data_IF_258791862860
#
_entry.id   IF_258791862860
#
_cell.length_a   1.000
_cell.length_b   1.000
_cell.length_c   1.000
_cell.angle_alpha   90.00
_cell.angle_beta   90.00
_cell.angle_gamma   90.00
#
_symmetry.space_group_name_H-M   'P 1'
#
loop_
_entity.id
_entity.type
_entity.pdbx_description
1 polymer ?
#
# COMPACT_ATOMS: atom_id res chain seq x y z
N UNK A 1 -1.17 -14.16 -10.74
CA UNK A 1 -1.69 -13.62 -9.16
C UNK A 1 -2.74 -13.82 -8.50
N UNK A 2 -3.27 -13.70 -7.70
CA UNK A 2 -4.58 -13.58 -6.94
C UNK A 2 -4.94 -12.32 -6.95
N UNK A 3 -6.72 -12.39 -7.12
CA UNK A 3 -7.16 -10.96 -7.14
C UNK A 3 -6.97 -10.48 -5.88
N UNK A 4 -7.28 -8.88 -6.17
CA UNK A 4 -7.04 -7.67 -4.76
C UNK A 4 -8.82 -8.15 -4.36
N UNK A 5 -8.73 -8.06 -2.98
CA UNK A 5 -10.77 -7.95 -2.89
C UNK A 5 -10.50 -7.00 -1.31
N UNK A 6 -11.85 -6.60 -1.27
CA UNK A 6 -11.59 -5.34 -0.36
C UNK A 6 -13.00 -4.90 0.28
N UNK A 7 -13.04 -4.21 1.30
CA UNK A 7 -14.29 -3.80 1.63
C UNK A 7 -14.92 -2.93 1.00
N UNK A 8 -16.13 -2.52 0.52
CA UNK A 8 -16.75 -1.83 0.04
C UNK A 8 -16.86 -0.34 0.44
N UNK A 9 -17.55 -0.88 1.93
CA UNK A 9 -18.02 0.61 2.82
C UNK A 9 -16.17 0.92 3.28
N UNK A 10 -15.18 0.66 3.48
CA UNK A 10 -13.91 1.09 3.95
C UNK A 10 -13.87 1.88 2.47
N UNK A 11 -14.20 1.49 1.46
CA UNK A 11 -13.40 1.94 0.03
C UNK A 11 -13.96 3.19 -0.26
N UNK A 12 -15.33 3.58 0.25
CA UNK A 12 -15.93 4.67 0.42
C UNK A 12 -15.45 5.56 1.41
N UNK A 13 -15.56 5.37 2.43
CA UNK A 13 -14.94 6.04 3.63
C UNK A 13 -13.46 6.69 3.46
N UNK A 14 -12.40 5.73 2.51
CA UNK A 14 -11.33 6.22 2.63
C UNK A 14 -11.46 7.24 1.09
N UNK A 15 -11.97 7.27 0.51
CA UNK A 15 -12.31 8.26 -1.05
C UNK A 15 -13.12 9.37 -0.24
N UNK A 16 -14.28 9.49 0.66
CA UNK A 16 -14.47 10.75 1.04
C UNK A 16 -13.62 11.34 2.18
N UNK A 17 -12.59 10.82 3.09
CA UNK A 17 -11.82 10.87 4.35
C UNK A 17 -10.30 11.25 3.08
N UNK A 18 -10.38 10.93 2.70
CA UNK A 18 -8.71 10.60 2.06
C UNK A 18 -8.93 11.05 0.67
N UNK A 19 -9.69 10.62 -0.43
CA UNK A 19 -9.54 10.95 -1.42
C UNK A 19 -8.89 9.90 -2.30
N UNK A 20 -8.69 8.33 -1.89
CA UNK A 20 -7.99 7.22 -2.05
C UNK A 20 -9.07 6.42 -2.53
N UNK A 21 -8.63 5.36 -2.85
CA UNK A 21 -9.53 4.34 -3.41
C UNK A 21 -8.94 3.16 -3.84
N UNK A 22 -9.07 1.62 -3.51
CA UNK A 22 -8.81 0.52 -3.45
C UNK A 22 -7.99 0.19 -5.15
N UNK A 23 -9.21 0.65 -5.82
CA UNK A 23 -9.52 0.82 -7.08
C UNK A 23 -8.04 1.65 -7.77
N UNK A 24 -8.28 2.82 -7.26
CA UNK A 24 -6.66 3.38 -7.23
C UNK A 24 -5.28 2.74 -7.20
N UNK A 25 -5.21 1.91 -5.61
CA UNK A 25 -4.06 1.10 -5.53
C UNK A 25 -4.22 -0.38 -6.67
N UNK A 26 -4.99 -0.57 -7.09
CA UNK A 26 -4.99 -1.85 -8.13
C UNK A 26 -4.10 -1.52 -9.19
N UNK A 27 -4.74 -0.25 -10.09
CA UNK A 27 -4.11 0.66 -10.99
C UNK A 27 -3.08 1.03 -10.82
N UNK A 28 -2.56 1.33 -9.70
CA UNK A 28 -0.97 1.82 -9.31
C UNK A 28 -0.03 0.67 -9.58
N UNK A 29 -0.25 -0.83 -8.50
CA UNK A 29 0.20 -1.63 -8.58
C UNK A 29 0.56 -2.20 -10.13
N UNK A 30 -0.72 -2.31 -11.19
CA UNK A 30 -0.38 -2.57 -12.35
C UNK A 30 0.38 -1.81 -13.27
N UNK A 31 0.30 -0.64 -12.75
CA UNK A 31 1.19 0.15 -13.49
C UNK A 31 3.32 0.50 -13.26
N UNK A 32 3.24 -0.26 -12.53
CA UNK A 32 4.84 -0.49 -12.03
C UNK A 32 4.90 0.25 -10.61
N UNK A 33 3.93 0.34 -9.65
CA UNK A 33 3.83 1.20 -8.51
C UNK A 33 4.19 0.85 -7.53
N UNK A 34 4.19 -0.76 -7.46
CA UNK A 34 4.31 -1.17 -6.13
C UNK A 34 6.10 -1.32 -5.73
N UNK A 35 6.69 -0.73 -4.60
CA UNK A 35 7.42 -0.59 -4.69
C UNK A 35 8.36 -1.70 -3.70
N UNK A 36 7.87 -2.05 -2.79
CA UNK A 36 7.96 -2.90 -1.56
C UNK A 36 7.08 -4.18 -1.07
N UNK A 37 7.20 -5.44 -0.54
CA UNK A 37 6.27 -5.71 0.20
C UNK A 37 7.28 -6.13 2.02
N UNK A 38 6.43 -5.57 2.79
CA UNK A 38 6.81 -6.30 4.26
C UNK A 38 5.91 -6.64 4.93
N UNK A 39 7.09 -7.74 6.01
CA UNK A 39 6.29 -7.91 7.05
C UNK A 39 5.50 -7.24 8.11
N UNK A 40 4.25 -7.56 8.79
CA UNK A 40 3.94 -6.96 9.77
C UNK A 40 4.85 -6.60 10.81
N UNK A 41 4.73 -5.57 11.56
CA UNK A 41 5.93 -5.40 12.96
C UNK A 41 5.58 -6.45 13.82
N UNK A 42 4.21 -6.93 13.59
CA UNK A 42 4.39 -8.23 14.95
C UNK A 42 3.95 -9.44 14.02
N UNK A 43 5.55 -9.81 13.39
CA UNK A 43 5.13 -11.31 12.94
C UNK A 43 4.46 -12.25 13.46
N UNK A 44 4.58 -12.52 14.43
CA UNK A 44 4.09 -13.73 15.48
C UNK A 44 3.33 -13.52 15.74
N UNK A 45 2.56 -12.52 15.77
CA UNK A 45 0.81 -12.33 16.53
C UNK A 45 0.35 -12.23 14.52
N UNK A 46 0.66 -11.48 13.76
CA UNK A 46 0.29 -11.76 12.59
C UNK A 46 0.38 -12.42 11.49
N UNK A 47 0.68 -13.46 11.41
CA UNK A 47 1.57 -14.05 9.99
C UNK A 47 0.98 -14.29 8.80
N UNK A 48 0.19 -13.69 8.72
CA UNK A 48 -0.59 -13.60 7.38
C UNK A 48 -0.58 -12.54 6.75
N UNK A 49 -0.40 -11.15 7.14
CA UNK A 49 -0.54 -10.35 7.46
C UNK A 49 0.77 -9.00 6.73
N UNK A 50 0.93 -8.58 5.60
CA UNK A 50 1.80 -7.62 5.19
C UNK A 50 1.25 -6.63 4.71
N UNK A 51 2.50 -5.71 4.40
CA UNK A 51 2.15 -4.28 3.66
C UNK A 51 2.59 -4.51 2.35
N UNK A 52 1.72 -3.51 1.83
CA UNK A 52 2.70 -3.30 0.42
C UNK A 52 2.96 -1.88 0.30
N UNK A 53 3.69 -1.49 -0.24
CA UNK A 53 4.47 -0.56 -0.33
C UNK A 53 3.99 0.36 -1.89
N UNK A 54 3.37 1.16 -1.79
CA UNK A 54 2.59 1.50 -3.24
C UNK A 54 2.48 2.88 -3.82
N UNK A 55 3.50 3.28 -5.06
CA UNK A 55 3.55 4.53 -5.20
C UNK A 55 2.46 5.13 -6.48
N UNK A 56 1.84 6.21 -6.02
CA UNK A 56 0.87 6.76 -6.57
C UNK A 56 0.65 8.07 -6.31
N UNK A 57 0.32 9.02 -7.94
CA UNK A 57 0.36 10.54 -7.76
C UNK A 57 1.69 10.99 -7.00
N UNK A 58 2.53 10.40 -7.62
CA UNK A 58 3.89 10.79 -6.55
C UNK A 58 4.29 10.97 -4.79
N UNK A 59 3.54 10.38 -4.27
CA UNK A 59 3.17 9.82 -2.70
C UNK A 59 3.32 8.39 -3.16
N UNK A 60 3.65 7.90 -1.62
CA UNK A 60 3.62 6.42 -1.29
C UNK A 60 2.62 5.86 -0.42
N UNK A 61 1.85 5.16 -0.60
CA UNK A 61 0.94 4.61 0.67
C UNK A 61 1.55 3.40 0.76
N UNK A 62 0.62 3.28 2.54
CA UNK A 62 1.03 1.70 2.73
C UNK A 62 -0.43 1.38 2.63
N UNK A 63 -0.39 0.06 2.21
CA UNK A 63 -1.45 -0.96 2.13
C UNK A 63 -1.49 -2.14 2.87
N UNK A 64 -1.47 -2.32 4.14
CA UNK A 64 -1.61 -3.84 4.75
C UNK A 64 -2.94 -4.56 3.75
N UNK A 65 -2.80 -5.81 4.34
CA UNK A 65 -3.67 -6.81 3.55
C UNK A 65 -3.11 -7.98 4.14
N UNK A 66 -4.22 -8.81 3.88
CA UNK A 66 -3.95 -10.67 4.25
C UNK A 66 -4.19 -11.59 3.06
N UNK A 67 -3.63 -12.49 3.16
CA UNK A 67 -3.36 -13.17 2.37
C UNK A 67 -4.26 -14.14 2.44
N UNK A 68 -5.01 -14.54 1.67
CA UNK A 68 -6.00 -15.50 1.78
C UNK A 68 -5.74 -16.61 0.80
N UNK A 69 -6.30 -17.71 0.80
CA UNK A 69 -6.34 -18.73 -0.19
C UNK A 69 -6.43 -18.25 -2.02
N UNK A 70 -7.48 -17.45 -2.11
CA UNK A 70 -8.06 -17.24 -3.21
C UNK A 70 -7.58 -15.51 -3.66
N UNK A 71 -7.48 -14.95 -2.23
CA UNK A 71 -7.49 -13.54 -2.43
C UNK A 71 -6.56 -12.97 -1.68
N UNK A 72 -5.94 -11.47 -2.01
CA UNK A 72 -5.64 -10.87 -1.57
C UNK A 72 -6.07 -9.63 -0.76
N UNK A 73 -6.74 -9.95 0.67
CA UNK A 73 -7.59 -8.68 1.25
C UNK A 73 -7.09 -7.43 1.51
N UNK A 74 -7.33 -6.12 0.93
CA UNK A 74 -6.57 -5.18 0.96
C UNK A 74 -7.69 -4.32 2.20
N UNK A 75 -6.85 -4.09 3.27
CA UNK A 75 -7.38 -3.73 4.97
C UNK A 75 -7.27 -2.36 4.84
N UNK A 76 -6.75 -1.39 4.56
CA UNK A 76 -6.99 0.22 4.28
C UNK A 76 -5.68 0.78 3.73
N UNK A 77 -5.88 2.39 3.24
CA UNK A 77 -4.40 2.18 2.39
C UNK A 77 -3.75 3.86 3.30
N UNK A 78 -3.08 3.92 3.21
CA UNK A 78 -2.18 5.12 4.73
C UNK A 78 -1.42 5.35 3.73
N UNK A 79 -2.09 6.54 3.58
CA UNK A 79 -0.75 8.04 3.04
C UNK A 79 0.56 8.06 4.11
N UNK A 80 1.77 8.15 3.83
CA UNK A 80 3.09 7.62 4.23
C UNK A 80 4.35 8.99 3.84
N UNK A 81 4.63 10.05 4.82
CA UNK A 81 5.08 10.77 4.25
C UNK A 81 6.63 10.52 4.76
N UNK A 82 7.11 9.45 5.64
CA UNK A 82 7.97 9.07 5.39
C UNK A 82 8.68 8.21 4.22
N UNK A 83 7.70 7.24 4.08
CA UNK A 83 7.74 6.00 3.38
C UNK A 83 7.95 6.90 1.27
N UNK A 84 7.33 7.90 1.85
CA UNK A 84 7.29 8.83 0.02
C UNK A 84 8.95 9.01 0.17
N UNK A 85 8.95 10.16 1.10
CA UNK A 85 10.53 10.38 1.17
C UNK A 85 11.57 9.26 0.78
N UNK A 86 11.64 8.16 1.41
CA UNK A 86 12.25 6.97 1.35
C UNK A 86 12.54 6.25 -0.04
N UNK A 87 11.24 6.22 -0.27
CA UNK A 87 11.00 5.28 -1.92
C UNK A 87 11.20 6.29 -3.05
N UNK A 88 10.85 7.88 -2.94
CA UNK A 88 10.65 8.51 -4.05
C UNK A 88 11.49 10.13 -3.59
N UNK A 89 12.24 10.03 -2.87
CA UNK A 89 13.13 11.47 -2.90
C UNK A 89 14.33 11.09 -2.14
N UNK A 90 14.67 9.62 -1.16
CA UNK A 90 15.72 9.66 -0.36
C UNK A 90 17.14 9.55 -1.21
N UNK A 91 16.74 9.07 -2.81
CA UNK A 91 18.37 8.68 -3.53
C UNK A 91 18.45 10.19 -4.17
N UNK A 92 17.56 11.31 -4.42
CA UNK A 92 17.68 12.37 -4.58
C UNK A 92 18.60 13.45 -3.38
N UNK A 93 18.43 12.85 -2.04
CA UNK A 93 18.93 13.10 -0.65
C UNK A 93 20.41 12.67 -0.80
N UNK A 94 20.44 11.57 -1.16
CA UNK A 94 21.91 10.84 -0.86
C UNK A 94 22.43 11.49 -1.68
N UNK A 95 22.18 11.95 -3.01
CA UNK A 95 23.00 12.52 -4.17
C UNK A 95 23.39 13.40 -4.22
N UNK A 96 22.84 14.76 -3.33
CA UNK A 96 23.31 15.97 -2.83
C UNK A 96 24.58 15.80 -1.50
N UNK A 97 24.83 14.80 -1.13
CA UNK A 97 25.55 14.56 0.09
C UNK A 97 26.76 13.89 -0.57
#
# INVERSE_FOLDING_TARGET
>A
MKPFRWSPEKNEALQVERGVSFEGVVVAIGSGGLLDVLAHPNEAKYPHQRILVVAADDYVYLVPFVEEERFFFLKTIIPSRKATRDYLQGSELDAED
#
